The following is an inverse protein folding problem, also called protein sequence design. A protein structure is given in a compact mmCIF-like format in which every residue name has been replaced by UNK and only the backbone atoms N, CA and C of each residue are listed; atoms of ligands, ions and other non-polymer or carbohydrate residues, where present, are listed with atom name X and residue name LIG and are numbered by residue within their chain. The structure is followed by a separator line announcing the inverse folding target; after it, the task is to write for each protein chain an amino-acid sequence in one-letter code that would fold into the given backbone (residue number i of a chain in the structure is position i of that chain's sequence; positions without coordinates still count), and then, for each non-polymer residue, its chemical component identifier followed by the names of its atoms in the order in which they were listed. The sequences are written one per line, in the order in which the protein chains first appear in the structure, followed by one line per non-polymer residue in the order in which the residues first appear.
data_IF_888535587155
#
_entry.id   IF_888535587155
#
_cell.length_a   1.000
_cell.length_b   1.000
_cell.length_c   1.000
_cell.angle_alpha   90.00
_cell.angle_beta   90.00
_cell.angle_gamma   90.00
#
_symmetry.space_group_name_H-M   'P 1'
#
loop_
_entity.id
_entity.type
_entity.pdbx_description
1 polymer ?
#
# COMPACT_ATOMS: atom_id res chain seq x y z
N UNK A 1 -15.28 11.41 -0.26
CA UNK A 1 -14.12 10.32 -1.07
C UNK A 1 -13.02 9.89 -0.09
N UNK A 2 -12.54 10.31 0.63
CA UNK A 2 -11.15 9.97 1.40
C UNK A 2 -11.49 8.98 2.47
N UNK A 3 -12.80 8.67 3.04
CA UNK A 3 -13.38 7.56 3.50
C UNK A 3 -13.52 6.09 2.35
N UNK A 4 -13.82 6.06 1.55
CA UNK A 4 -13.87 5.19 0.79
C UNK A 4 -12.52 5.11 0.31
N UNK A 5 -11.87 6.25 -0.08
CA UNK A 5 -9.97 5.75 -0.32
C UNK A 5 -9.40 5.24 0.53
N UNK A 6 -9.52 6.07 1.88
CA UNK A 6 -9.22 5.04 3.20
C UNK A 6 -8.92 3.19 3.50
N UNK A 7 -10.43 3.16 2.94
CA UNK A 7 -11.23 1.55 2.73
C UNK A 7 -10.17 1.22 1.76
N UNK A 8 -10.27 1.82 1.12
CA UNK A 8 -9.56 1.02 -0.84
C UNK A 8 -8.17 0.51 -0.37
N UNK A 9 -7.13 1.69 0.64
CA UNK A 9 -5.86 1.54 0.39
C UNK A 9 -5.39 0.38 1.92
N UNK A 10 -6.50 0.36 2.80
CA UNK A 10 -6.64 -0.73 3.77
C UNK A 10 -6.41 -2.04 3.30
N UNK A 11 -7.37 -1.95 2.40
CA UNK A 11 -7.47 -3.39 1.69
C UNK A 11 -6.39 -3.92 0.82
N UNK A 12 -6.27 -3.20 0.08
CA UNK A 12 -5.06 -3.25 -0.70
C UNK A 12 -3.34 -3.49 -0.18
N UNK A 13 -3.41 -3.01 1.01
CA UNK A 13 -2.05 -2.75 1.59
C UNK A 13 -2.06 -3.89 2.48
N UNK A 14 -3.20 -4.98 2.94
CA UNK A 14 -3.34 -6.29 3.55
C UNK A 14 -3.48 -7.65 2.43
N UNK A 15 -3.74 -6.96 1.39
CA UNK A 15 -3.64 -8.34 -0.18
C UNK A 15 -2.42 -8.19 0.41
N UNK A 16 -1.71 -7.19 -0.23
CA UNK A 16 0.12 -6.84 -0.87
C UNK A 16 1.13 -7.47 0.52
N UNK A 17 0.55 -7.48 2.07
CA UNK A 17 0.88 -7.74 2.83
C UNK A 17 1.43 -7.09 3.78
N UNK A 18 1.59 -5.73 3.52
CA UNK A 18 1.77 -4.48 4.20
C UNK A 18 1.22 -4.42 5.42
N UNK A 19 1.91 -3.92 6.36
CA UNK A 19 1.68 -3.24 7.62
C UNK A 19 1.22 -1.63 7.66
N UNK A 20 0.15 -1.03 8.80
CA UNK A 20 0.06 0.02 8.76
C UNK A 20 1.71 1.11 8.65
N UNK A 21 2.60 0.55 8.42
CA UNK A 21 4.34 1.70 8.46
C UNK A 21 4.48 1.21 6.97
N UNK A 22 4.14 0.34 6.31
CA UNK A 22 4.45 -0.08 5.16
C UNK A 22 5.24 -0.72 5.00
N UNK A 23 5.84 -1.50 5.69
CA UNK A 23 6.72 -2.90 5.98
C UNK A 23 5.74 -4.10 5.32
N UNK A 24 6.55 -4.59 4.64
CA UNK A 24 6.24 -6.20 4.11
C UNK A 24 6.20 -7.00 5.01
N UNK A 25 5.46 -7.56 5.50
CA UNK A 25 5.12 -8.92 6.52
C UNK A 25 4.13 -10.11 5.97
N UNK A 26 4.22 -9.88 4.58
CA UNK A 26 3.60 -11.10 3.87
C UNK A 26 4.04 -12.23 3.81
N UNK A 27 3.78 -13.51 3.12
CA UNK A 27 4.22 -14.90 3.04
C UNK A 27 4.30 -15.54 2.06
N UNK A 28 3.83 -14.75 0.46
CA UNK A 28 4.31 -15.43 -0.85
C UNK A 28 4.70 -14.36 -1.65
N UNK A 29 5.50 -14.47 -2.25
CA UNK A 29 6.35 -13.57 -3.40
C UNK A 29 4.95 -13.21 -4.23
N UNK A 30 3.65 -13.81 -4.66
CA UNK A 30 2.46 -13.42 -5.48
C UNK A 30 2.54 -11.43 -4.95
N UNK A 31 2.62 -11.62 -3.71
CA UNK A 31 2.53 -10.60 -2.93
C UNK A 31 3.24 -9.22 -3.00
N UNK A 32 4.14 -9.56 -3.69
CA UNK A 32 5.03 -8.90 -4.41
C UNK A 32 5.09 -8.27 -5.79
N UNK A 33 4.37 -9.21 -6.13
CA UNK A 33 4.07 -8.79 -8.02
C UNK A 33 3.62 -7.22 -8.10
N UNK A 34 3.85 -6.42 -8.98
CA UNK A 34 3.28 -5.53 -9.24
C UNK A 34 2.67 -4.53 -8.68
N UNK A 35 3.42 -4.32 -7.58
CA UNK A 35 3.32 -3.49 -6.37
C UNK A 35 3.52 -2.17 -6.87
N UNK A 36 4.42 -1.77 -7.80
CA UNK A 36 4.95 -0.43 -8.47
C UNK A 36 3.13 -0.17 -9.11
N UNK A 37 2.61 -0.98 -9.06
CA UNK A 37 1.37 -0.19 -9.99
C UNK A 37 0.69 1.13 -8.92
N UNK A 38 0.58 0.12 -7.48
CA UNK A 38 -0.31 0.93 -6.71
C UNK A 38 0.99 1.76 -5.21
N UNK A 39 1.87 1.46 -5.46
CA UNK A 39 2.67 1.91 -4.34
C UNK A 39 4.34 2.44 -5.15
N UNK A 40 5.54 3.29 -4.25
CA UNK A 40 6.78 3.59 -4.71
C UNK A 40 7.54 2.94 -3.45
N UNK A 41 8.53 2.04 -3.84
CA UNK A 41 9.47 1.74 -3.41
C UNK A 41 10.03 2.87 -2.44
N UNK A 42 9.95 3.26 -1.37
CA UNK A 42 11.13 4.16 -0.38
C UNK A 42 12.55 3.50 -0.30
N UNK A 43 12.98 4.14 1.15
CA UNK A 43 14.14 3.69 1.64
C UNK A 43 13.68 1.82 2.66
N UNK A 44 14.90 0.74 2.46
CA UNK A 44 14.43 0.08 3.28
C UNK A 44 13.14 -1.08 2.93
N UNK A 45 13.26 -1.07 1.98
CA UNK A 45 11.68 -1.78 1.43
C UNK A 45 10.48 -1.78 2.11
N UNK A 46 10.43 -0.34 2.20
CA UNK A 46 9.11 0.85 2.52
C UNK A 46 8.15 1.05 1.33
N UNK A 47 7.47 0.29 1.41
CA UNK A 47 6.28 0.30 0.34
C UNK A 47 5.13 1.79 0.98
N UNK A 48 4.92 2.77 -0.06
CA UNK A 48 4.11 4.21 0.25
C UNK A 48 3.35 4.25 -0.82
N UNK A 49 1.65 4.16 -0.63
CA UNK A 49 0.45 4.73 -1.80
C UNK A 49 0.93 5.67 -3.00
N UNK A 50 0.60 5.37 -3.75
CA UNK A 50 0.52 6.66 -4.78
C UNK A 50 -0.73 7.36 -4.66
N UNK A 51 -1.10 7.63 -3.50
CA UNK A 51 -2.41 8.25 -3.04
C UNK A 51 -2.36 10.04 -3.07
N UNK A 52 -3.52 10.52 -4.14
CA UNK A 52 -3.07 12.18 -3.12
C UNK A 52 -4.65 12.05 -2.33
N UNK A 53 -4.52 12.93 -1.26
CA UNK A 53 -5.82 13.02 -0.22
C UNK A 53 -5.87 14.59 -0.59
N UNK A 54 -7.54 14.94 -0.55
CA UNK A 54 -7.41 16.56 -0.77
C UNK A 54 -8.71 16.80 -0.32
N UNK A 55 -9.42 17.91 0.98
CA UNK A 55 -10.34 18.48 1.31
C UNK A 55 -9.90 19.67 1.64
N UNK A 56 -11.52 20.57 1.71
CA UNK A 56 -11.81 21.65 1.73
C UNK A 56 -11.73 22.67 3.00
#
# INVERSE_FOLDING_TARGET
GNQIGAAFWQNISGEHGLDGAGYYNGSSDIQLERMNVYFNEATEKKYVPRAVLVDL
#
